data_IF_293757845503
#
_entry.id   IF_293757845503
#
_cell.length_a   1.000
_cell.length_b   1.000
_cell.length_c   1.000
_cell.angle_alpha   90.00
_cell.angle_beta   90.00
_cell.angle_gamma   90.00
#
_symmetry.space_group_name_H-M   'P 1'
#
loop_
_entity.id
_entity.type
_entity.pdbx_description
1 polymer ?
#
# COMPACT_ATOMS: atom_id res chain seq x y z
N UNK A 1 -9.14 16.18 62.51
CA UNK A 1 -9.41 15.96 61.17
C UNK A 1 -8.84 15.21 60.29
N UNK A 2 -8.85 13.98 59.89
CA UNK A 2 -8.10 13.22 59.78
C UNK A 2 -8.32 12.74 58.07
N UNK A 3 -7.36 13.14 57.31
CA UNK A 3 -6.66 12.69 55.74
C UNK A 3 -7.48 11.29 55.39
N UNK A 4 -8.58 10.95 54.40
CA UNK A 4 -8.54 9.79 54.06
C UNK A 4 -7.70 9.17 53.28
N UNK A 5 -7.02 7.93 53.72
CA UNK A 5 -6.05 6.98 52.85
C UNK A 5 -7.11 6.48 51.58
N UNK A 6 -6.12 6.91 50.45
CA UNK A 6 -6.34 5.95 49.11
C UNK A 6 -6.90 4.25 49.15
N UNK A 7 -7.29 3.61 48.23
CA UNK A 7 -7.97 2.60 48.82
C UNK A 7 -6.62 1.54 48.05
N UNK A 8 -5.91 1.17 48.62
CA UNK A 8 -4.85 -0.21 48.45
C UNK A 8 -5.88 -0.91 47.54
N UNK A 9 -5.27 -1.76 46.47
CA UNK A 9 -5.43 -2.99 45.60
C UNK A 9 -6.39 -2.79 44.43
N UNK A 10 -6.27 -2.16 43.58
CA UNK A 10 -6.75 -2.31 42.07
C UNK A 10 -5.52 -3.34 41.39
N UNK A 11 -5.99 -4.63 41.29
CA UNK A 11 -4.38 -5.13 40.48
C UNK A 11 -4.69 -5.08 38.86
N UNK A 12 -3.73 -4.29 38.77
CA UNK A 12 -3.90 -4.33 37.01
C UNK A 12 -3.82 -5.66 36.58
N UNK A 13 -4.62 -6.02 35.59
CA UNK A 13 -5.01 -6.70 34.46
C UNK A 13 -4.00 -7.47 34.25
N UNK A 14 -3.73 -9.05 34.02
CA UNK A 14 -2.27 -9.23 33.56
C UNK A 14 -2.80 -9.42 31.99
N UNK A 15 -1.78 -8.84 31.43
CA UNK A 15 -1.88 -8.87 29.84
C UNK A 15 -3.08 -10.26 29.57
N UNK A 16 -3.67 -10.14 28.53
CA UNK A 16 -4.34 -11.72 28.21
C UNK A 16 -3.42 -12.53 27.85
N UNK A 17 -2.94 -13.86 28.18
CA UNK A 17 -2.03 -14.69 27.60
C UNK A 17 -2.76 -15.43 26.42
N UNK A 18 -2.65 -15.11 25.05
CA UNK A 18 -3.01 -15.58 23.85
C UNK A 18 -3.11 -17.06 24.31
N UNK A 19 -4.10 -17.89 24.44
CA UNK A 19 -4.04 -19.07 24.44
C UNK A 19 -3.22 -19.77 23.19
N UNK A 20 -2.72 -20.84 22.85
CA UNK A 20 -1.78 -21.16 21.86
C UNK A 20 -2.96 -21.55 21.10
N UNK A 21 -2.87 -21.58 19.62
CA UNK A 21 -4.61 -22.37 19.05
C UNK A 21 -4.15 -23.36 19.14
N UNK A 22 -5.29 -24.30 19.35
CA UNK A 22 -5.24 -26.08 19.92
C UNK A 22 -4.97 -26.53 18.11
N UNK A 23 -3.72 -27.27 18.69
CA UNK A 23 -3.47 -27.75 16.81
C UNK A 23 -4.55 -28.86 16.22
N UNK A 24 -5.62 -28.29 15.87
CA UNK A 24 -6.27 -29.46 15.13
C UNK A 24 -5.69 -29.82 13.44
N UNK A 25 -6.48 -31.19 13.39
CA UNK A 25 -6.11 -31.50 11.84
C UNK A 25 -6.03 -30.07 10.95
N UNK A 26 -7.33 -29.65 11.15
CA UNK A 26 -7.21 -28.14 10.10
C UNK A 26 -6.41 -27.40 10.37
N UNK A 27 -6.24 -27.24 11.55
CA UNK A 27 -5.11 -25.75 11.48
C UNK A 27 -3.21 -26.41 11.47
N UNK A 28 -2.70 -27.54 10.92
CA UNK A 28 -2.25 -28.06 10.60
C UNK A 28 -1.54 -28.09 9.37
N UNK A 29 -3.20 -28.53 8.79
CA UNK A 29 -3.63 -28.64 7.01
C UNK A 29 -2.92 -27.10 6.50
N UNK A 30 -3.32 -26.03 7.36
CA UNK A 30 -3.91 -24.99 6.91
C UNK A 30 -1.68 -24.21 7.01
N UNK A 31 -1.17 -24.38 7.97
CA UNK A 31 -0.15 -24.00 8.51
C UNK A 31 0.86 -25.14 6.97
N UNK A 32 0.88 -26.05 6.89
CA UNK A 32 1.56 -26.51 5.85
C UNK A 32 1.28 -25.90 4.66
N UNK A 33 0.10 -25.65 4.60
CA UNK A 33 -0.32 -25.09 3.31
C UNK A 33 0.39 -23.31 3.37
N UNK A 34 0.23 -22.84 4.24
CA UNK A 34 0.69 -21.94 4.59
C UNK A 34 2.20 -21.81 4.11
N UNK A 35 2.51 -22.54 4.76
CA UNK A 35 4.62 -22.83 4.85
C UNK A 35 5.00 -23.44 3.29
N UNK A 36 4.02 -23.87 2.69
CA UNK A 36 4.71 -24.50 1.32
C UNK A 36 4.24 -23.03 0.43
N UNK A 37 3.22 -22.06 0.09
CA UNK A 37 2.94 -20.78 -0.08
C UNK A 37 3.83 -20.24 -0.13
N UNK A 38 4.93 -20.09 0.59
CA UNK A 38 6.04 -19.39 1.14
C UNK A 38 7.24 -19.55 0.47
N UNK A 39 7.11 -21.09 0.56
CA UNK A 39 8.68 -21.52 0.19
C UNK A 39 8.77 -21.39 -1.54
N UNK A 40 7.80 -21.75 -1.63
CA UNK A 40 7.08 -21.70 -3.47
C UNK A 40 7.61 -20.29 -3.55
N UNK A 41 6.87 -19.08 -3.24
CA UNK A 41 6.78 -17.68 -3.12
C UNK A 41 8.35 -17.04 -2.88
N UNK A 42 9.80 -17.71 -1.95
CA UNK A 42 10.88 -17.57 -1.98
C UNK A 42 11.93 -18.14 -2.70
N UNK A 43 11.01 -19.41 -3.69
CA UNK A 43 11.84 -20.27 -4.52
C UNK A 43 11.76 -19.10 -5.80
N UNK A 44 10.53 -18.50 -6.13
CA UNK A 44 10.29 -17.89 -7.28
C UNK A 44 10.69 -16.78 -7.15
N UNK A 45 11.02 -15.87 -6.21
CA UNK A 45 11.83 -14.84 -5.84
C UNK A 45 13.17 -15.09 -6.15
N UNK A 46 13.99 -16.17 -6.25
CA UNK A 46 15.19 -16.07 -6.23
C UNK A 46 15.37 -16.68 -7.95
N UNK A 47 14.54 -17.34 -8.36
CA UNK A 47 14.44 -18.07 -9.92
C UNK A 47 14.09 -16.08 -10.27
N UNK A 48 13.01 -15.52 -10.60
CA UNK A 48 12.90 -14.25 -10.79
C UNK A 48 14.58 -13.43 -10.69
N UNK A 49 15.14 -13.56 -9.82
CA UNK A 49 16.02 -12.45 -9.31
C UNK A 49 17.16 -12.80 -10.18
N UNK A 50 17.88 -14.28 -10.62
CA UNK A 50 18.50 -14.40 -11.23
C UNK A 50 18.40 -14.56 -13.31
N UNK A 51 16.96 -13.99 -13.70
CA UNK A 51 16.54 -14.48 -14.99
C UNK A 51 16.33 -13.22 -15.24
N UNK A 52 16.72 -12.47 -16.61
CA UNK A 52 16.91 -11.44 -17.40
C UNK A 52 15.35 -10.61 -17.50
N UNK A 53 15.16 -9.30 -16.83
CA UNK A 53 14.36 -8.72 -16.26
C UNK A 53 13.24 -8.49 -17.48
N UNK A 54 13.56 -8.33 -18.68
CA UNK A 54 12.79 -8.64 -19.99
C UNK A 54 11.96 -9.58 -19.98
N UNK A 55 12.55 -10.27 -20.29
CA UNK A 55 11.46 -12.19 -20.55
C UNK A 55 10.96 -12.25 -19.63
N UNK A 56 11.20 -12.07 -18.24
CA UNK A 56 10.24 -12.05 -17.24
C UNK A 56 9.42 -11.69 -17.08
N UNK A 57 9.27 -10.04 -17.28
CA UNK A 57 8.47 -9.28 -17.37
C UNK A 57 7.41 -9.32 -18.44
N UNK A 58 7.56 -9.80 -19.90
CA UNK A 58 6.69 -10.29 -20.66
C UNK A 58 6.43 -11.55 -20.65
N UNK A 59 6.81 -12.47 -19.75
CA UNK A 59 6.08 -13.44 -19.52
C UNK A 59 4.80 -13.30 -18.55
N UNK A 60 5.54 -12.78 -17.71
CA UNK A 60 3.83 -11.96 -16.70
C UNK A 60 3.12 -11.23 -17.16
N UNK A 61 3.24 -10.58 -17.91
CA UNK A 61 2.36 -9.78 -19.19
C UNK A 61 1.58 -10.66 -19.71
N UNK A 62 1.92 -11.33 -20.57
CA UNK A 62 1.17 -12.60 -21.44
C UNK A 62 0.43 -13.61 -20.42
N UNK A 63 0.92 -13.89 -19.34
CA UNK A 63 0.15 -14.76 -18.64
C UNK A 63 -0.63 -14.16 -17.43
N UNK A 64 -0.76 -13.19 -16.78
CA UNK A 64 -1.48 -12.58 -15.99
C UNK A 64 -3.38 -12.37 -16.62
N UNK A 65 -2.96 -12.13 -17.76
CA UNK A 65 -4.59 -12.08 -18.41
C UNK A 65 -5.39 -13.34 -18.69
N UNK A 66 -4.73 -14.58 -17.96
CA UNK A 66 -5.18 -15.55 -17.73
C UNK A 66 -6.62 -15.85 -16.87
N UNK A 67 -5.73 -15.11 -15.68
CA UNK A 67 -6.71 -14.99 -14.41
C UNK A 67 -7.32 -14.02 -14.73
N UNK A 68 -7.77 -13.39 -15.67
CA UNK A 68 -8.93 -12.44 -16.34
C UNK A 68 -9.98 -13.65 -16.84
N UNK A 69 -9.29 -14.26 -17.76
CA UNK A 69 -10.32 -15.49 -17.99
C UNK A 69 -10.65 -16.39 -17.36
N UNK A 70 -10.10 -17.23 -16.65
CA UNK A 70 -10.41 -18.01 -15.66
C UNK A 70 -11.07 -17.66 -14.39
N UNK A 71 -11.37 -16.52 -13.99
CA UNK A 71 -12.17 -15.88 -12.60
C UNK A 71 -12.78 -15.17 -12.95
N UNK A 72 -13.89 -15.70 -13.69
CA UNK A 72 -14.96 -15.17 -13.86
C UNK A 72 -16.09 -13.87 -12.53
N UNK A 73 -15.71 -13.86 -11.39
CA UNK A 73 -15.96 -12.89 -10.46
C UNK A 73 -15.60 -12.30 -10.33
N UNK A 74 -13.76 -11.80 -10.58
CA UNK A 74 -12.90 -10.91 -10.71
C UNK A 74 -12.40 -10.46 -11.96
N UNK A 75 -13.18 -10.77 -13.17
CA UNK A 75 -13.53 -10.42 -14.14
C UNK A 75 -14.54 -9.05 -14.67
N UNK A 76 -15.98 -9.50 -13.91
CA UNK A 76 -17.18 -8.96 -13.45
C UNK A 76 -16.40 -7.49 -12.63
N UNK A 77 -15.70 -7.67 -11.31
CA UNK A 77 -15.32 -6.18 -10.73
C UNK A 77 -14.26 -5.58 -11.96
N UNK A 78 -13.47 -6.23 -12.79
CA UNK A 78 -12.59 -5.66 -13.36
C UNK A 78 -13.02 -4.67 -14.66
N UNK A 79 -14.20 -5.23 -15.57
CA UNK A 79 -15.15 -4.71 -16.65
C UNK A 79 -15.72 -3.91 -15.99
N UNK A 80 -16.32 -3.54 -14.64
CA UNK A 80 -17.35 -2.75 -13.84
C UNK A 80 -16.53 -1.41 -13.47
N UNK A 81 -15.46 -1.47 -12.79
CA UNK A 81 -14.36 -0.66 -12.43
C UNK A 81 -14.05 -0.03 -13.90
N UNK A 82 -13.35 -1.00 -15.11
CA UNK A 82 -13.01 -0.20 -16.32
C UNK A 82 -14.31 0.57 -16.81
N UNK A 83 -15.41 -0.11 -16.79
CA UNK A 83 -16.54 0.62 -17.45
C UNK A 83 -16.32 2.41 -16.65
N UNK A 84 -16.91 2.13 -15.25
CA UNK A 84 -16.94 3.52 -14.59
C UNK A 84 -15.51 4.53 -15.06
N UNK A 85 -14.47 3.97 -15.07
CA UNK A 85 -12.88 4.72 -14.97
C UNK A 85 -13.14 5.73 -16.76
N UNK A 86 -13.87 4.36 -18.26
CA UNK A 86 -14.00 4.95 -19.41
C UNK A 86 -15.18 5.92 -19.02
N UNK A 87 -16.06 6.17 -18.67
CA UNK A 87 -17.32 6.82 -18.49
C UNK A 87 -18.28 6.14 -19.06
N UNK A 88 -18.34 5.23 -19.23
CA UNK A 88 -19.23 3.57 -19.92
C UNK A 88 -20.03 3.00 -19.15
N UNK A 89 -20.66 2.85 -17.89
CA UNK A 89 -21.20 2.31 -17.12
C UNK A 89 -22.28 2.80 -16.64
N UNK A 90 -23.05 1.70 -16.92
CA UNK A 90 -24.72 2.08 -16.03
C UNK A 90 -24.90 2.59 -14.44
N UNK A 91 -25.81 2.64 -14.22
CA UNK A 91 -25.61 2.90 -12.57
C UNK A 91 -25.38 2.58 -11.71
N UNK A 92 -25.34 0.99 -12.08
CA UNK A 92 -24.82 -0.44 -11.50
C UNK A 92 -23.68 -0.78 -11.09
N UNK A 93 -22.56 0.30 -12.08
CA UNK A 93 -21.46 0.09 -12.85
C UNK A 93 -21.13 -0.92 -13.69
N UNK A 94 -22.07 -1.47 -14.23
CA UNK A 94 -22.33 -2.19 -15.79
C UNK A 94 -21.61 -1.52 -17.08
N UNK A 95 -20.77 -2.30 -18.03
CA UNK A 95 -20.60 -2.01 -19.12
C UNK A 95 -21.88 -1.21 -19.39
N UNK A 96 -22.43 -0.40 -20.61
CA UNK A 96 -23.17 -0.15 -21.24
C UNK A 96 -23.31 -1.12 -22.42
N UNK A 97 -24.40 -0.85 -23.26
CA UNK A 97 -24.32 -2.00 -24.29
C UNK A 97 -23.74 -1.32 -25.46
N UNK A 98 -22.62 -2.02 -26.71
CA UNK A 98 -21.77 -1.54 -27.24
C UNK A 98 -20.42 -0.92 -26.61
N UNK A 99 -20.27 -1.38 -25.36
CA UNK A 99 -19.02 -0.71 -24.87
C UNK A 99 -18.38 -1.27 -24.31
N UNK A 100 -18.68 -3.70 -24.88
CA UNK A 100 -17.87 -4.30 -24.02
C UNK A 100 -16.71 -4.41 -24.84
N UNK A 101 -16.39 -4.53 -25.45
CA UNK A 101 -14.81 -4.11 -26.30
C UNK A 101 -13.99 -4.05 -25.87
N UNK A 102 -14.57 -2.38 -25.37
CA UNK A 102 -13.87 -0.79 -25.00
C UNK A 102 -13.27 -1.78 -23.55
N UNK A 103 -14.33 -1.91 -22.59
CA UNK A 103 -14.12 -1.78 -21.50
C UNK A 103 -12.92 -3.22 -21.15
N UNK A 104 -13.51 -4.26 -22.34
CA UNK A 104 -12.60 -5.67 -22.12
C UNK A 104 -11.07 -5.34 -22.50
N UNK A 105 -11.09 -4.56 -23.40
CA UNK A 105 -9.43 -4.29 -24.03
C UNK A 105 -8.84 -3.76 -22.85
N UNK A 106 -9.84 -3.05 -22.14
CA UNK A 106 -8.74 -2.19 -20.88
C UNK A 106 -8.53 -2.78 -19.89
N UNK A 107 -9.66 -4.08 -19.42
CA UNK A 107 -9.30 -4.73 -18.13
C UNK A 107 -8.45 -5.37 -18.39
N UNK A 108 -8.08 -6.31 -20.02
CA UNK A 108 -6.78 -7.22 -20.07
C UNK A 108 -5.34 -6.07 -20.22
N UNK A 109 -5.57 -5.31 -20.34
CA UNK A 109 -4.53 -4.23 -19.90
C UNK A 109 -4.13 -3.74 -18.97
N UNK A 110 -4.99 -3.95 -17.92
CA UNK A 110 -4.55 -3.67 -16.27
C UNK A 110 -4.24 -4.94 -16.19
N UNK A 111 -4.56 -5.91 -16.46
CA UNK A 111 -4.01 -7.65 -15.97
C UNK A 111 -2.47 -7.53 -16.36
N UNK A 112 -2.20 -7.17 -17.57
CA UNK A 112 -0.72 -7.21 -18.54
C UNK A 112 0.30 -6.26 -17.12
N UNK A 113 -0.44 -4.92 -17.29
CA UNK A 113 0.25 -4.68 -16.09
C UNK A 113 0.71 -4.36 -14.81
N UNK A 114 -0.54 -5.16 -14.36
CA UNK A 114 -0.46 -6.23 -12.90
C UNK A 114 0.73 -7.50 -12.89
N UNK A 115 0.83 -7.69 -14.45
CA UNK A 115 1.53 -8.78 -14.48
C UNK A 115 2.73 -8.26 -14.86
N UNK A 116 3.62 -7.27 -15.21
CA UNK A 116 4.83 -6.41 -15.26
C UNK A 116 5.04 -6.27 -13.46
N UNK A 117 3.98 -5.42 -13.10
CA UNK A 117 4.24 -5.60 -11.61
C UNK A 117 4.49 -6.34 -10.56
N UNK A 118 3.92 -7.49 -10.59
CA UNK A 118 4.35 -8.73 -10.04
C UNK A 118 5.55 -9.44 -10.69
N UNK A 119 6.16 -8.93 -11.58
CA UNK A 119 7.22 -9.76 -12.00
C UNK A 119 8.68 -8.56 -11.34
N UNK A 120 8.54 -7.06 -11.46
CA UNK A 120 9.16 -6.60 -10.64
C UNK A 120 9.18 -6.29 -8.97
N UNK A 121 8.19 -6.55 -8.52
CA UNK A 121 8.06 -6.93 -7.27
C UNK A 121 9.00 -8.10 -6.58
N UNK A 122 8.61 -9.47 -7.55
CA UNK A 122 9.31 -10.42 -6.95
C UNK A 122 10.81 -10.47 -7.26
N UNK A 123 11.87 -9.21 -8.23
CA UNK A 123 12.77 -9.42 -8.53
C UNK A 123 13.31 -8.20 -7.49
N UNK A 124 12.32 -7.33 -6.87
CA UNK A 124 12.78 -6.64 -6.26
C UNK A 124 13.87 -6.77 -4.96
N UNK A 125 14.12 -7.86 -4.10
CA UNK A 125 14.60 -8.11 -3.37
C UNK A 125 16.09 -8.69 -3.72
N UNK A 126 16.30 -8.37 -4.96
CA UNK A 126 17.73 -9.50 -5.80
C UNK A 126 18.55 -7.69 -6.52
N UNK A 127 18.32 -6.90 -6.17
CA UNK A 127 18.25 -5.63 -6.60
C UNK A 127 19.10 -4.76 -5.38
N UNK A 128 20.16 -3.71 -5.58
CA UNK A 128 20.81 -3.05 -4.54
C UNK A 128 19.71 -2.11 -5.06
N UNK A 129 19.86 -0.72 -3.16
CA UNK A 129 19.12 0.38 -3.23
C UNK A 129 19.30 1.13 -4.40
N UNK A 130 20.89 1.36 -4.63
CA UNK A 130 21.48 2.03 -5.88
C UNK A 130 20.91 1.91 -7.42
N UNK A 131 20.55 0.44 -7.72
CA UNK A 131 19.97 0.07 -9.06
C UNK A 131 18.33 0.30 -9.26
N UNK A 132 17.72 0.39 -7.75
CA UNK A 132 16.63 0.35 -8.00
C UNK A 132 16.18 2.20 -8.04
N UNK A 133 17.19 2.94 -6.97
CA UNK A 133 16.92 4.11 -7.29
C UNK A 133 17.25 5.21 -9.07
N UNK A 134 18.30 4.64 -9.83
CA UNK A 134 18.18 4.76 -10.89
C UNK A 134 16.94 4.33 -11.64
N UNK A 135 16.33 3.75 -11.76
CA UNK A 135 15.34 3.07 -12.48
C UNK A 135 13.91 4.22 -11.73
N UNK A 136 13.98 4.91 -10.90
CA UNK A 136 13.06 6.17 -10.47
C UNK A 136 13.68 7.44 -10.59
N UNK A 137 12.82 8.23 -11.51
CA UNK A 137 13.00 9.80 -11.24
C UNK A 137 12.41 9.92 -9.73
N UNK A 138 13.49 11.42 -9.40
CA UNK A 138 13.11 11.62 -8.15
C UNK A 138 13.15 13.40 -8.13
N UNK A 139 13.24 13.77 -9.27
CA UNK A 139 13.59 15.49 -9.45
C UNK A 139 12.26 16.15 -8.93
N UNK A 140 11.41 15.55 -8.74
CA UNK A 140 10.37 16.29 -7.87
C UNK A 140 10.03 16.28 -6.09
N UNK A 141 11.01 15.02 -5.79
CA UNK A 141 11.39 14.77 -4.34
C UNK A 141 12.21 16.05 -3.71
N UNK A 142 12.83 16.85 -4.06
CA UNK A 142 13.48 18.02 -3.20
C UNK A 142 13.20 18.85 -2.27
N UNK A 143 11.75 18.98 -2.77
CA UNK A 143 10.81 19.15 -1.03
C UNK A 143 10.98 18.94 0.35
N UNK A 144 11.35 17.35 0.03
CA UNK A 144 11.76 16.44 1.16
C UNK A 144 12.44 16.92 1.97
N UNK A 145 13.46 17.57 0.93
CA UNK A 145 15.05 17.80 1.77
C UNK A 145 14.58 18.87 2.61
N UNK A 146 13.64 19.82 2.62
CA UNK A 146 13.52 21.16 3.32
C UNK A 146 12.66 20.80 4.13
N UNK A 147 11.84 19.49 4.18
CA UNK A 147 10.99 19.10 5.07
C UNK A 147 11.84 18.78 6.22
N UNK A 148 12.73 17.26 5.68
CA UNK A 148 13.74 17.12 6.82
C UNK A 148 14.94 17.78 7.32
N UNK A 149 15.34 18.93 6.42
CA UNK A 149 15.99 20.06 7.46
C UNK A 149 15.75 20.55 8.59
N UNK A 150 14.03 21.13 8.51
CA UNK A 150 13.10 21.68 9.69
C UNK A 150 12.43 20.52 10.44
N UNK A 151 12.73 19.20 10.03
CA UNK A 151 12.09 18.13 11.49
C UNK A 151 10.73 18.33 10.91
N UNK A 152 10.05 18.41 9.81
CA UNK A 152 8.66 18.51 9.70
C UNK A 152 8.32 17.24 9.18
N UNK A 153 7.02 16.98 9.76
CA UNK A 153 6.04 15.53 8.88
C UNK A 153 5.76 15.76 7.62
N UNK A 154 5.78 14.85 7.21
CA UNK A 154 4.04 14.98 6.54
C UNK A 154 3.21 13.45 6.06
N UNK A 155 2.29 13.46 5.41
CA UNK A 155 1.54 12.24 5.49
C UNK A 155 1.15 11.85 3.84
N UNK A 156 1.77 10.93 3.12
CA UNK A 156 1.80 11.00 1.89
C UNK A 156 1.13 9.75 1.91
N UNK A 157 -0.31 10.20 0.86
CA UNK A 157 -1.09 9.72 0.38
C UNK A 157 -1.64 9.69 -0.99
N UNK A 158 -1.54 8.30 -1.59
CA UNK A 158 -1.59 7.70 -2.95
C UNK A 158 -2.44 6.75 -3.33
N UNK A 159 -2.39 6.05 -3.75
CA UNK A 159 -3.41 4.79 -4.43
C UNK A 159 -2.09 3.67 -5.40
N UNK A 160 -2.76 2.20 -5.01
CA UNK A 160 -2.13 1.22 -5.98
C UNK A 160 -1.93 1.27 -7.20
N UNK A 161 -0.57 2.49 -7.79
CA UNK A 161 -0.79 2.23 -8.89
C UNK A 161 0.77 2.64 -9.30
N UNK A 162 1.39 2.08 -10.83
CA UNK A 162 2.20 1.88 -10.72
C UNK A 162 3.33 0.63 -10.19
N UNK A 163 4.04 1.25 -9.08
CA UNK A 163 4.78 0.85 -8.59
C UNK A 163 5.60 1.16 -7.31
N UNK A 164 4.60 1.30 -6.34
CA UNK A 164 4.81 2.07 -5.09
C UNK A 164 5.78 1.39 -3.78
N UNK A 165 6.07 0.01 -4.31
CA UNK A 165 7.67 -0.42 -3.39
C UNK A 165 8.52 -0.31 -3.85
N UNK A 166 9.04 -0.21 -5.39
CA UNK A 166 10.12 0.46 -6.03
C UNK A 166 10.13 1.86 -5.54
N UNK A 167 9.01 2.65 -5.73
CA UNK A 167 9.12 4.30 -5.51
C UNK A 167 9.71 4.37 -3.85
N UNK A 168 8.76 3.33 -2.88
CA UNK A 168 9.49 3.50 -1.67
C UNK A 168 11.24 3.15 -1.47
N UNK A 169 11.63 1.88 -1.93
CA UNK A 169 12.25 1.97 -1.94
C UNK A 169 13.59 2.48 -2.29
N UNK A 170 13.39 3.27 -3.64
CA UNK A 170 14.12 4.90 -4.18
C UNK A 170 13.92 6.02 -3.31
N UNK A 171 12.92 5.75 -2.27
CA UNK A 171 13.53 6.74 -1.13
C UNK A 171 14.33 6.46 -0.07
N UNK A 172 14.38 5.34 0.57
CA UNK A 172 14.93 4.83 1.27
C UNK A 172 16.86 4.80 0.91
N UNK A 173 17.16 5.12 0.00
CA UNK A 173 18.42 5.29 -0.63
C UNK A 173 18.77 6.72 -0.31
N UNK A 174 17.90 7.73 -0.16
CA UNK A 174 18.11 8.76 0.45
C UNK A 174 17.85 9.28 1.96
N UNK A 175 17.84 8.20 2.74
CA UNK A 175 17.48 7.98 4.31
C UNK A 175 16.10 8.83 4.28
N UNK A 176 15.38 9.15 4.10
CA UNK A 176 14.17 9.30 4.69
C UNK A 176 13.74 8.86 5.96
N UNK A 177 13.39 9.51 6.67
CA UNK A 177 12.48 8.50 7.83
C UNK A 177 11.19 7.63 7.16
N UNK A 178 10.60 7.14 6.57
CA UNK A 178 9.23 6.58 5.51
C UNK A 178 9.00 5.52 6.17
N UNK A 179 7.93 6.02 7.02
CA UNK A 179 6.75 4.92 7.54
C UNK A 179 5.53 4.29 6.84
N UNK A 180 5.50 3.42 6.26
CA UNK A 180 4.37 2.82 5.70
C UNK A 180 3.38 1.93 6.68
N UNK A 181 2.33 2.59 6.45
CA UNK A 181 1.44 2.18 7.01
C UNK A 181 0.32 1.20 6.41
N UNK A 182 0.47 -0.35 7.14
CA UNK A 182 0.48 -1.58 6.43
C UNK A 182 -0.75 -2.19 7.26
N UNK A 183 -1.39 -3.34 6.60
CA UNK A 183 -2.26 -4.38 7.17
C UNK A 183 -1.40 -5.39 7.48
N UNK A 184 -1.83 -6.34 8.49
CA UNK A 184 -1.10 -7.73 9.02
C UNK A 184 -1.61 -8.99 7.95
N UNK A 185 -2.85 -8.53 7.22
CA UNK A 185 -3.74 -9.34 6.46
C UNK A 185 -2.89 -10.91 5.62
N UNK A 186 -1.94 -10.35 5.21
CA UNK A 186 -1.26 -11.84 5.04
C UNK A 186 -1.16 -13.30 6.55
N UNK A 187 -0.47 -14.10 5.85
CA UNK A 187 -0.57 -15.15 7.14
C UNK A 187 1.18 -14.63 7.99
N UNK A 188 1.47 -15.08 8.90
CA UNK A 188 2.72 -14.52 9.83
C UNK A 188 4.21 -14.44 8.71
N UNK A 189 4.24 -15.39 8.25
CA UNK A 189 5.81 -15.72 7.79
C UNK A 189 5.69 -14.81 5.78
N UNK A 190 4.54 -14.34 5.43
CA UNK A 190 4.41 -13.84 4.34
C UNK A 190 4.63 -12.05 4.70
N UNK A 191 3.69 -12.06 5.88
CA UNK A 191 4.06 -10.71 6.56
C UNK A 191 5.31 -10.09 7.40
N UNK A 192 6.34 -11.64 7.89
CA UNK A 192 7.67 -11.19 8.25
C UNK A 192 8.28 -10.80 6.94
N UNK A 193 8.39 -11.56 6.13
CA UNK A 193 9.47 -11.51 5.09
C UNK A 193 9.19 -10.07 4.62
N UNK A 194 7.65 -9.32 4.03
CA UNK A 194 7.99 -8.19 3.60
C UNK A 194 8.08 -6.92 4.24
N UNK A 195 8.14 -7.78 5.63
CA UNK A 195 8.47 -5.95 6.96
C UNK A 195 10.15 -6.60 6.77
N UNK A 196 10.99 -7.31 6.68
CA UNK A 196 12.35 -7.21 6.43
C UNK A 196 13.17 -6.93 5.75
N UNK A 197 12.16 -6.94 4.36
CA UNK A 197 12.38 -6.47 2.69
C UNK A 197 12.04 -4.73 2.73
N UNK A 198 11.38 -4.85 3.29
CA UNK A 198 11.21 -3.27 3.31
C UNK A 198 12.10 -2.61 4.69
N UNK A 199 12.41 -3.03 5.68
CA UNK A 199 13.30 -3.07 6.20
C UNK A 199 14.98 -2.61 6.01
N UNK A 200 15.42 -3.51 4.75
CA UNK A 200 16.37 -3.64 4.27
C UNK A 200 16.66 -2.59 3.06
N UNK A 201 15.28 -1.87 2.72
CA UNK A 201 15.53 -0.75 2.05
C UNK A 201 15.56 0.73 2.89
N UNK A 202 15.65 0.42 4.36
CA UNK A 202 15.64 1.76 5.04
C UNK A 202 13.67 2.44 5.41
N UNK A 203 12.31 1.16 5.10
CA UNK A 203 11.35 1.67 5.20
C UNK A 203 11.18 1.00 6.59
N UNK A 204 10.16 1.41 7.53
CA UNK A 204 9.95 1.13 8.60
C UNK A 204 8.24 0.92 7.65
N UNK A 205 7.80 -0.48 8.27
CA UNK A 205 6.36 -0.79 8.57
C UNK A 205 5.90 -0.73 9.81
N UNK A 206 4.74 0.22 9.80
CA UNK A 206 3.93 0.00 11.25
C UNK A 206 2.72 -0.73 10.76
N UNK A 207 2.18 -1.33 12.08
CA UNK A 207 0.92 -1.96 12.03
C UNK A 207 -0.35 -0.55 11.98
N UNK A 208 -1.25 -0.42 10.97
CA UNK A 208 -2.40 0.53 10.95
C UNK A 208 -3.01 0.04 12.33
N UNK A 209 -3.26 -0.41 13.21
CA UNK A 209 -3.71 -0.39 14.98
C UNK A 209 -2.42 0.21 15.66
N UNK A 210 -1.46 0.20 15.20
CA UNK A 210 -0.32 0.62 15.86
C UNK A 210 -0.18 2.07 15.78
N UNK A 211 -1.59 2.81 15.99
CA UNK A 211 -1.77 3.95 15.56
C UNK A 211 -0.81 4.89 16.85
N UNK A 212 -0.39 4.75 17.98
CA UNK A 212 0.42 5.46 18.73
C UNK A 212 2.23 5.53 18.32
N UNK A 213 2.88 4.73 17.23
CA UNK A 213 3.72 4.69 16.96
C UNK A 213 3.60 5.45 15.69
N UNK A 214 2.27 5.31 14.56
CA UNK A 214 2.26 6.57 13.57
C UNK A 214 2.27 7.72 14.24
N UNK A 215 1.88 8.52 15.46
CA UNK A 215 2.22 9.39 15.88
C UNK A 215 3.62 9.75 16.59
N UNK A 216 4.01 8.68 16.74
CA UNK A 216 5.63 9.19 17.45
C UNK A 216 6.37 8.84 15.94
N UNK A 217 6.17 8.51 14.76
CA UNK A 217 7.19 9.16 13.78
C UNK A 217 6.57 10.54 13.40
N UNK A 218 5.38 10.38 12.99
CA UNK A 218 5.38 12.55 12.75
C UNK A 218 5.74 13.60 14.02
N UNK A 219 5.77 13.12 15.22
CA UNK A 219 6.69 13.89 16.24
C UNK A 219 8.13 13.78 16.03
N UNK A 220 8.67 12.70 15.31
CA UNK A 220 10.23 12.93 14.96
C UNK A 220 10.17 13.95 13.38
N UNK A 221 9.25 14.28 12.79
CA UNK A 221 9.48 14.85 11.65
C UNK A 221 9.42 13.40 10.60
N UNK A 222 9.06 12.48 10.95
CA UNK A 222 8.70 11.24 9.93
C UNK A 222 8.04 11.66 8.81
N UNK A 223 7.98 10.64 7.88
CA UNK A 223 6.69 10.48 6.65
C UNK A 223 5.82 9.80 6.85
N UNK A 224 4.71 10.05 6.86
CA UNK A 224 4.04 8.95 6.75
C UNK A 224 3.00 8.22 5.85
N UNK A 225 3.57 7.16 5.29
CA UNK A 225 2.85 7.12 3.85
C UNK A 225 1.81 6.06 3.69
N UNK A 226 0.76 6.40 2.81
CA UNK A 226 -0.64 5.75 3.55
C UNK A 226 -1.10 5.36 1.68
N UNK A 227 -1.62 4.44 1.36
CA UNK A 227 -2.31 4.12 0.31
C UNK A 227 -3.93 3.67 0.38
N UNK A 228 -4.76 4.89 0.32
CA UNK A 228 -6.28 5.47 0.08
C UNK A 228 -7.26 4.68 -0.95
N UNK A 229 -6.39 3.70 -1.68
CA UNK A 229 -7.59 3.28 -2.47
C UNK A 229 -8.30 1.49 -2.44
N UNK A 230 -7.60 1.52 -0.52
CA UNK A 230 -7.90 0.11 -0.50
C UNK A 230 -9.66 -0.35 -0.03
N UNK A 231 -10.64 -0.39 -0.69
CA UNK A 231 -11.86 -1.24 -0.15
C UNK A 231 -12.79 0.12 0.07
N UNK A 232 -14.42 -0.14 -0.07
CA UNK A 232 -15.07 0.73 0.37
C UNK A 232 -15.15 0.89 2.26
N UNK A 233 -15.50 2.27 2.49
CA UNK A 233 -15.49 1.88 4.04
C UNK A 233 -16.76 2.89 4.45
N UNK A 234 -18.21 2.25 4.34
CA UNK A 234 -19.17 2.96 5.48
C UNK A 234 -18.65 4.26 6.19
N UNK A 235 -18.42 4.23 6.84
CA UNK A 235 -17.69 5.27 7.54
C UNK A 235 -16.96 6.14 6.98
N UNK A 236 -16.26 6.27 5.98
CA UNK A 236 -15.62 7.09 5.27
C UNK A 236 -15.64 8.26 4.88
N UNK A 237 -15.28 9.12 4.57
CA UNK A 237 -15.34 10.62 3.73
C UNK A 237 -15.92 10.62 2.31
N UNK A 238 -17.28 10.85 2.18
CA UNK A 238 -18.12 10.67 0.83
C UNK A 238 -17.36 11.66 -0.28
N UNK A 239 -17.06 11.07 -1.19
CA UNK A 239 -16.46 11.95 -2.50
C UNK A 239 -17.32 11.35 -3.55
N UNK A 240 -16.59 12.05 -4.83
CA UNK A 240 -16.76 11.40 -5.71
C UNK A 240 -15.51 11.05 -6.70
N UNK A 241 -15.66 10.06 -7.25
CA UNK A 241 -14.60 9.68 -7.94
C UNK A 241 -14.79 8.83 -9.79
N UNK A 242 -14.17 9.35 -10.66
CA UNK A 242 -14.96 9.28 -12.35
C UNK A 242 -16.20 9.33 -11.96
N UNK A 243 -16.81 10.30 -11.50
CA UNK A 243 -18.05 10.56 -11.45
C UNK A 243 -19.40 9.78 -10.78
N UNK A 244 -19.10 8.83 -9.65
CA UNK A 244 -19.59 8.12 -9.10
C UNK A 244 -19.12 8.68 -7.30
N UNK A 245 -20.32 8.36 -6.69
CA UNK A 245 -20.17 8.95 -5.10
C UNK A 245 -19.62 7.02 -4.52
N UNK A 246 -18.76 7.78 -3.71
CA UNK A 246 -18.10 6.28 -2.76
C UNK A 246 -17.85 6.92 -1.83
N UNK A 247 -16.50 6.04 -0.67
CA UNK A 247 -15.80 6.73 0.28
C UNK A 247 -14.94 6.90 0.16
N UNK A 248 -13.77 7.61 1.07
CA UNK A 248 -12.16 7.29 1.38
C UNK A 248 -11.94 7.27 2.37
N UNK A 249 -10.62 6.28 3.31
CA UNK A 249 -10.56 6.78 4.60
C UNK A 249 -10.06 7.92 5.41
N UNK A 250 -10.78 8.12 6.36
CA UNK A 250 -10.50 9.28 7.23
C UNK A 250 -9.50 9.68 7.66
N UNK A 251 -8.31 8.18 7.67
CA UNK A 251 -7.24 8.10 8.26
C UNK A 251 -6.32 9.00 7.59
N UNK A 252 -6.05 9.04 6.67
CA UNK A 252 -4.82 11.03 6.24
C UNK A 252 -5.20 12.09 6.40
N UNK A 253 -6.71 12.45 7.02
CA UNK A 253 -7.15 13.81 7.27
C UNK A 253 -6.63 13.43 8.90
N UNK A 254 -7.37 12.55 9.58
CA UNK A 254 -7.15 12.50 11.26
C UNK A 254 -5.68 12.92 11.69
N UNK A 255 -4.76 12.09 10.65
CA UNK A 255 -3.18 11.92 11.17
C UNK A 255 -2.63 13.53 10.48
N UNK A 256 -3.04 14.31 9.50
CA UNK A 256 -2.47 15.67 9.06
C UNK A 256 -2.85 16.64 10.40
N UNK A 257 -4.58 16.33 10.53
CA UNK A 257 -5.22 17.41 11.35
C UNK A 257 -4.46 17.32 12.91
N UNK A 258 -4.07 15.93 13.10
CA UNK A 258 -3.71 15.73 15.25
C UNK A 258 -2.17 15.78 14.91
N UNK A 259 -1.61 15.62 13.87
CA UNK A 259 -0.02 15.14 13.73
C UNK A 259 0.90 16.77 13.28
N UNK A 260 0.03 17.19 12.72
CA UNK A 260 0.02 18.73 12.39
C UNK A 260 1.01 18.94 10.99
N UNK A 261 0.74 18.27 10.57
CA UNK A 261 1.79 17.55 9.33
C UNK A 261 0.69 17.62 7.94
N UNK A 262 0.94 18.38 6.80
CA UNK A 262 0.51 18.11 6.09
C UNK A 262 0.29 16.75 5.26
N UNK A 263 -0.75 17.36 4.37
CA UNK A 263 -0.56 15.69 3.51
C UNK A 263 0.14 16.24 1.94
N UNK A 264 0.63 15.33 1.36
CA UNK A 264 0.94 15.58 0.24
C UNK A 264 0.84 14.26 -0.59
N UNK A 265 -0.16 14.48 -1.77
CA UNK A 265 -0.79 13.79 -2.46
C UNK A 265 0.35 13.29 -3.54
N UNK A 266 0.61 11.54 -3.83
CA UNK A 266 1.67 11.55 -4.32
C UNK A 266 1.23 10.04 -5.28
N UNK A 267 2.03 9.98 -6.34
CA UNK A 267 1.61 8.74 -7.84
C UNK A 267 2.72 8.56 -8.14
N UNK A 268 2.95 7.11 -8.32
CA UNK A 268 4.09 6.61 -8.93
C UNK A 268 3.27 6.25 -10.31
N UNK A 269 4.12 6.91 -11.69
CA UNK A 269 3.75 6.08 -12.62
C UNK A 269 4.98 5.60 -13.38
N UNK A 270 4.61 4.92 -14.66
CA UNK A 270 5.46 3.78 -15.49
C UNK A 270 5.49 4.54 -16.04
N UNK A 271 6.75 4.82 -16.94
CA UNK A 271 7.28 6.07 -18.12
C UNK A 271 7.41 5.42 -19.33
N UNK A 272 8.59 4.24 -18.72
CA UNK A 272 8.50 3.12 -19.56
C UNK A 272 8.71 1.47 -18.78
N UNK A 273 9.15 0.57 -19.49
CA UNK A 273 9.77 -0.30 -18.65
C UNK A 273 10.44 -0.11 -18.05
N UNK A 274 10.34 -1.16 -16.74
CA UNK A 274 11.78 -0.51 -15.70
C UNK A 274 11.91 0.89 -15.24
N UNK A 275 11.26 2.18 -15.82
CA UNK A 275 11.55 3.00 -15.70
C UNK A 275 10.09 3.79 -14.76
N UNK A 276 10.47 4.35 -13.90
CA UNK A 276 9.23 5.19 -13.03
C UNK A 276 9.97 6.84 -12.77
N UNK A 277 8.58 7.44 -12.45
CA UNK A 277 8.59 8.50 -11.73
C UNK A 277 7.40 8.82 -10.50
N UNK A 278 7.92 9.96 -9.31
CA UNK A 278 7.12 10.21 -8.46
C UNK A 278 6.81 11.32 -8.63
N UNK A 279 5.35 11.12 -8.99
CA UNK A 279 4.66 13.29 -8.93
C UNK A 279 4.16 13.04 -7.53
N UNK A 280 4.50 14.79 -7.37
CA UNK A 280 4.12 14.77 -6.17
C UNK A 280 2.99 16.15 -6.48
N UNK A 281 1.64 15.80 -5.46
CA UNK A 281 0.59 17.36 -5.61
C UNK A 281 1.18 18.22 -4.69
N UNK A 282 0.47 19.67 -4.72
CA UNK A 282 0.83 20.60 -3.68
C UNK A 282 0.27 19.88 -2.29
N UNK A 283 1.14 20.60 -1.16
CA UNK A 283 0.78 20.10 -0.21
C UNK A 283 -0.50 20.88 0.69
N UNK A 284 -1.39 19.87 1.13
CA UNK A 284 -2.86 19.67 1.41
C UNK A 284 -2.62 20.64 3.04
N UNK A 285 -2.37 21.81 3.69
CA UNK A 285 -2.43 22.21 5.33
C UNK A 285 -3.56 21.35 6.06
N UNK A 286 -3.39 21.00 6.72
CA UNK A 286 -4.30 20.79 7.91
C UNK A 286 -4.74 22.40 8.02
N UNK A 287 -5.78 22.60 7.67
CA UNK A 287 -6.69 23.68 8.65
C UNK A 287 -6.55 23.71 9.97
N UNK A 288 -7.19 24.89 10.87
CA UNK A 288 -7.27 25.04 12.06
C UNK A 288 -8.42 24.53 12.44
N UNK A 289 -9.56 23.65 11.32
CA UNK A 289 -10.11 22.76 11.76
C UNK A 289 -10.60 21.70 11.76
N UNK A 290 -11.81 21.39 12.32
CA UNK A 290 -12.49 19.60 12.51
C UNK A 290 -11.95 18.95 10.89
N UNK A 291 -11.51 17.91 10.93
CA UNK A 291 -10.82 16.54 10.08
C UNK A 291 -12.18 16.90 8.67
N UNK A 292 -13.42 17.24 9.11
CA UNK A 292 -14.41 18.02 8.17
C UNK A 292 -13.99 19.35 7.34
N UNK A 293 -12.75 19.90 7.25
CA UNK A 293 -12.43 20.82 7.04
C UNK A 293 -11.18 20.73 5.76
N UNK A 294 -11.15 19.08 5.66
CA UNK A 294 -10.15 18.74 4.42
C UNK A 294 -10.55 17.92 3.39
#
# INVERSE_FOLDING_TARGET
MSEPQPPQGAATPSPLRRQAPKRTPGYLARRAWERSVYAGYRLLMWVIGVLPPRPVEALFATLAPLAYLLWPAKRRIADGNAAVVLGVADADGRPLPGSEKLVRARSLANYRTYGRFAAELLRLPSRSLKEIAADVDLSEAAFMDDFRARGQAAVFVGFHAGNNELGAASLGERNYDVNVVADDSAFPEMYELLRRLRAAWGIKVIDWKAIREVFGALKRGGFIVLLSDWGYKPDGIPCQLFGRWTTLPSGPAVLSARGNAPIIPFFVRRERPGHFRILYGAPISAGNGSPAAL
#
